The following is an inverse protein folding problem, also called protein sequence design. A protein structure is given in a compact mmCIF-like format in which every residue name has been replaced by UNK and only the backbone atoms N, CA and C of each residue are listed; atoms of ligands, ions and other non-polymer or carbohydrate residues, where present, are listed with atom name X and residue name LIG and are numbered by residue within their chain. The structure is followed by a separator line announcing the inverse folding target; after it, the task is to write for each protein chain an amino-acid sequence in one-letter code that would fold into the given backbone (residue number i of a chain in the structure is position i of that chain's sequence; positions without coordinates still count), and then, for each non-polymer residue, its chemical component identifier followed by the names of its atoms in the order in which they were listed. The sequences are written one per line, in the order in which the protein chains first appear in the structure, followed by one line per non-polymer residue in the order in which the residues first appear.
data_IF_201873331808
#
_entry.id   IF_201873331808
#
_cell.length_a   1.000
_cell.length_b   1.000
_cell.length_c   1.000
_cell.angle_alpha   90.00
_cell.angle_beta   90.00
_cell.angle_gamma   90.00
#
_symmetry.space_group_name_H-M   'P 1'
#
loop_
_entity.id
_entity.type
_entity.pdbx_description
1 polymer ?
#
# COMPACT_ATOMS: atom_id res chain seq x y z
N UNK A 1 15.39 -5.29 -21.47
CA UNK A 1 15.01 -4.46 -21.02
C UNK A 1 14.28 -3.39 -21.24
N UNK A 2 14.23 -3.04 -22.43
CA UNK A 2 13.68 -1.98 -23.33
C UNK A 2 12.08 -1.48 -23.62
N UNK A 3 11.41 -2.73 -23.06
CA UNK A 3 9.95 -3.26 -23.40
C UNK A 3 9.18 -2.82 -22.38
N UNK A 4 9.93 -2.61 -21.03
CA UNK A 4 8.72 -2.59 -19.72
C UNK A 4 8.43 -0.76 -19.48
N UNK A 5 9.82 -0.17 -20.32
CA UNK A 5 8.91 1.64 -20.16
C UNK A 5 8.11 2.24 -20.98
N UNK A 6 7.30 1.46 -21.83
CA UNK A 6 6.45 1.75 -23.09
C UNK A 6 5.32 1.57 -22.56
N UNK A 7 5.12 0.38 -21.35
CA UNK A 7 3.90 0.29 -21.02
C UNK A 7 2.91 1.12 -20.17
N UNK A 8 4.06 1.56 -18.99
CA UNK A 8 3.52 2.66 -18.22
C UNK A 8 2.85 3.74 -18.79
N UNK A 9 3.28 4.14 -19.91
CA UNK A 9 3.63 5.64 -20.71
C UNK A 9 1.64 5.07 -21.05
N UNK A 10 2.06 4.00 -21.70
CA UNK A 10 -0.05 3.97 -22.71
C UNK A 10 -0.88 3.57 -21.49
N UNK A 11 -0.56 3.54 -19.89
CA UNK A 11 -2.13 3.39 -19.52
C UNK A 11 -2.10 4.31 -18.43
N UNK A 12 -1.86 5.81 -18.56
CA UNK A 12 -1.84 6.96 -18.53
C UNK A 12 -2.79 7.49 -19.25
N UNK A 13 -2.63 6.95 -20.30
CA UNK A 13 -3.41 8.19 -21.70
C UNK A 13 -4.79 7.53 -21.88
N UNK A 14 -5.33 6.22 -21.49
CA UNK A 14 -6.12 5.25 -21.83
C UNK A 14 -7.70 5.88 -21.01
N UNK A 15 -7.20 6.59 -19.85
CA UNK A 15 -8.31 6.51 -18.10
C UNK A 15 -9.09 8.53 -18.86
N UNK A 16 -8.34 8.69 -19.50
CA UNK A 16 -8.57 10.33 -19.65
C UNK A 16 -10.22 10.81 -20.68
N UNK A 17 -10.42 9.61 -21.66
CA UNK A 17 -11.70 9.76 -22.53
C UNK A 17 -13.61 9.82 -22.68
N UNK A 18 -13.70 9.29 -20.86
CA UNK A 18 -14.80 8.54 -21.02
C UNK A 18 -15.92 9.51 -19.86
N UNK A 19 -15.41 10.61 -19.25
CA UNK A 19 -16.25 11.21 -18.07
C UNK A 19 -16.82 12.67 -18.41
N UNK A 20 -16.90 13.17 -19.64
CA UNK A 20 -16.99 14.27 -20.35
C UNK A 20 -18.47 15.24 -20.03
N UNK A 21 -19.54 14.26 -20.10
CA UNK A 21 -20.58 15.21 -19.68
C UNK A 21 -21.52 15.48 -18.79
N UNK A 22 -20.75 14.58 -17.24
CA UNK A 22 -21.27 14.52 -15.86
C UNK A 22 -20.60 15.53 -15.48
N UNK A 23 -19.35 16.22 -15.65
CA UNK A 23 -18.18 17.50 -15.11
C UNK A 23 -18.34 18.46 -14.99
N UNK A 24 -19.56 19.12 -15.83
CA UNK A 24 -20.16 20.69 -15.61
C UNK A 24 -21.25 20.87 -14.84
N UNK A 25 -21.19 20.20 -13.79
CA UNK A 25 -22.83 19.91 -12.61
C UNK A 25 -21.64 19.99 -11.77
N UNK A 26 -20.76 18.95 -11.67
CA UNK A 26 -20.36 18.75 -10.20
C UNK A 26 -18.75 19.94 -9.90
N UNK A 27 -18.84 20.86 -10.97
CA UNK A 27 -17.96 22.19 -11.12
C UNK A 27 -18.47 23.25 -9.99
N UNK A 28 -19.47 23.66 -9.56
CA UNK A 28 -20.25 24.37 -8.56
C UNK A 28 -19.76 24.10 -7.14
N UNK A 29 -19.39 22.78 -6.67
CA UNK A 29 -19.20 21.84 -5.69
C UNK A 29 -17.89 21.54 -4.97
N UNK A 30 -17.15 21.59 -6.05
CA UNK A 30 -15.52 21.06 -6.49
C UNK A 30 -14.69 21.22 -5.47
N UNK A 31 -15.00 22.93 -4.83
CA UNK A 31 -14.34 23.46 -3.98
C UNK A 31 -14.01 23.13 -2.27
N UNK A 32 -14.87 22.20 -2.24
CA UNK A 32 -15.41 21.49 -0.64
C UNK A 32 -14.87 20.42 -0.30
N UNK A 33 -13.73 20.57 0.69
CA UNK A 33 -13.20 19.59 1.03
C UNK A 33 -13.97 18.42 1.87
N UNK A 34 -15.24 19.17 3.05
CA UNK A 34 -16.23 18.10 3.45
C UNK A 34 -17.26 17.56 2.27
N UNK A 35 -17.50 16.09 2.87
CA UNK A 35 -17.82 15.34 2.47
C UNK A 35 -17.57 14.80 1.06
N UNK A 36 -16.62 15.08 0.39
CA UNK A 36 -15.89 14.59 -0.90
C UNK A 36 -15.53 13.83 -0.92
N UNK A 37 -15.33 12.85 -2.27
CA UNK A 37 -14.66 11.48 -2.59
C UNK A 37 -13.37 12.03 -3.62
N UNK A 38 -12.20 11.38 -3.20
CA UNK A 38 -11.41 11.48 -3.63
C UNK A 38 -10.53 10.05 -4.64
N UNK A 39 -10.24 10.40 -5.56
CA UNK A 39 -9.65 9.46 -6.15
C UNK A 39 -7.91 9.57 -6.36
N UNK A 40 -6.92 8.57 -5.88
CA UNK A 40 -5.59 9.18 -6.10
C UNK A 40 -4.78 7.55 -6.65
N UNK A 41 -3.62 8.08 -7.67
CA UNK A 41 -2.64 7.40 -7.52
C UNK A 41 -1.57 7.81 -6.88
N UNK A 42 -0.54 6.82 -6.69
CA UNK A 42 0.94 7.62 -6.02
C UNK A 42 2.29 6.12 -6.00
N UNK A 43 3.09 7.13 -5.91
CA UNK A 43 4.54 6.11 -5.91
C UNK A 43 5.42 6.56 -5.11
N UNK A 44 5.82 5.51 -4.58
CA UNK A 44 6.61 5.55 -3.35
C UNK A 44 8.37 4.31 -3.06
N UNK A 45 8.57 4.59 -2.17
CA UNK A 45 9.51 3.21 -1.46
C UNK A 45 9.10 2.96 -0.32
N UNK A 46 9.14 1.43 0.10
CA UNK A 46 8.73 0.20 1.10
C UNK A 46 9.86 -0.19 1.81
N UNK A 47 10.47 0.69 2.71
CA UNK A 47 11.23 0.08 3.50
C UNK A 47 10.92 -1.20 4.36
N UNK A 48 12.08 -2.40 4.30
CA UNK A 48 11.28 -3.38 4.92
C UNK A 48 12.74 -4.05 5.21
N UNK A 49 13.02 -5.10 6.25
CA UNK A 49 13.82 -6.23 6.25
C UNK A 49 13.24 -7.63 6.49
N UNK A 50 13.72 -8.28 5.64
CA UNK A 50 14.08 -10.18 6.01
C UNK A 50 14.88 -10.39 7.10
N UNK A 51 14.74 -11.34 7.42
CA UNK A 51 16.07 -12.24 8.60
C UNK A 51 17.27 -12.06 7.94
N UNK A 52 17.75 -12.05 6.87
CA UNK A 52 18.78 -11.96 6.29
C UNK A 52 19.59 -10.49 5.81
N UNK A 53 18.50 -9.61 5.21
CA UNK A 53 18.82 -8.43 4.84
C UNK A 53 17.54 -7.21 4.62
N UNK A 54 18.13 -5.87 4.47
CA UNK A 54 17.24 -4.66 4.61
C UNK A 54 17.24 -4.86 2.97
N UNK A 55 16.06 -4.10 2.48
CA UNK A 55 15.32 -3.59 1.54
C UNK A 55 14.65 -2.57 1.42
N UNK A 56 14.70 -1.64 0.27
CA UNK A 56 14.03 -0.64 -0.40
C UNK A 56 13.28 -1.17 -1.36
N UNK A 57 12.20 -0.51 -1.22
CA UNK A 57 11.28 -1.52 -2.71
C UNK A 57 10.48 -0.39 -3.30
N UNK A 58 10.74 0.11 -4.50
CA UNK A 58 10.08 1.22 -5.44
C UNK A 58 8.69 0.40 -5.14
N UNK A 59 7.30 1.39 -4.76
CA UNK A 59 5.78 0.70 -4.50
C UNK A 59 5.46 1.91 -5.52
N UNK A 60 3.58 1.31 -5.99
CA UNK A 60 3.06 2.31 -6.41
C UNK A 60 1.63 1.50 -6.17
N UNK A 61 0.63 2.61 -5.95
CA UNK A 61 -0.63 2.21 -5.28
C UNK A 61 -1.84 3.28 -5.87
N UNK A 62 -2.87 2.89 -5.63
CA UNK A 62 -3.80 3.58 -5.48
C UNK A 62 -5.11 3.68 -4.50
N UNK A 63 -5.32 5.01 -4.12
CA UNK A 63 -6.32 4.97 -3.37
C UNK A 63 -7.63 5.21 -3.16
N UNK A 64 -8.84 5.36 -2.41
CA UNK A 64 -9.67 5.99 -2.14
C UNK A 64 -10.13 6.91 -1.11
N UNK A 65 -10.22 8.26 -1.05
CA UNK A 65 -10.41 9.12 0.19
C UNK A 65 -11.91 9.33 0.30
N UNK A 66 -12.66 9.32 1.30
CA UNK A 66 -13.57 9.78 1.50
C UNK A 66 -13.41 10.50 2.71
N UNK A 67 -13.94 12.10 2.59
CA UNK A 67 -13.53 12.85 3.61
C UNK A 67 -15.17 13.17 4.28
N UNK A 68 -14.83 13.39 5.66
CA UNK A 68 -16.18 14.45 6.43
C UNK A 68 -15.53 15.63 6.87
N UNK A 69 -15.93 16.28 8.15
CA UNK A 69 -15.35 17.58 8.61
C UNK A 69 -13.95 17.66 8.84
N UNK A 70 -13.50 16.76 9.41
CA UNK A 70 -11.95 16.36 10.20
C UNK A 70 -11.45 14.91 9.97
N UNK A 71 -12.40 14.15 9.30
CA UNK A 71 -12.06 12.86 9.14
C UNK A 71 -12.11 12.51 7.78
N UNK A 72 -11.49 11.32 7.70
CA UNK A 72 -11.91 10.76 6.20
C UNK A 72 -11.52 9.21 6.56
N UNK A 73 -11.94 8.23 5.61
CA UNK A 73 -11.86 6.57 5.50
C UNK A 73 -10.78 7.14 4.53
N UNK A 74 -9.81 6.62 4.22
CA UNK A 74 -9.16 6.08 2.81
C UNK A 74 -8.77 4.38 2.95
N UNK A 75 -8.99 4.50 1.34
CA UNK A 75 -9.26 2.27 1.58
C UNK A 75 -7.69 2.46 0.08
N UNK A 76 -6.95 2.01 0.23
CA UNK A 76 -5.83 1.69 -0.80
C UNK A 76 -5.26 0.66 -1.55
N UNK A 77 -5.43 0.35 -2.16
CA UNK A 77 -4.15 -1.27 -2.92
C UNK A 77 -2.74 -0.54 -3.40
N UNK A 78 -1.91 -1.14 -3.43
CA UNK A 78 -0.76 -1.17 -3.76
C UNK A 78 -0.22 -2.02 -4.08
N UNK A 79 1.37 -1.73 -4.92
CA UNK A 79 2.28 -2.93 -5.33
C UNK A 79 3.31 -2.72 -4.89
N UNK A 80 4.77 -3.21 -4.03
CA UNK A 80 6.03 -2.87 -3.93
C UNK A 80 6.75 -4.02 -4.81
N UNK A 81 8.03 -4.16 -5.36
CA UNK A 81 8.57 -4.78 -6.39
C UNK A 81 10.23 -5.06 -5.84
N UNK A 82 10.24 -5.79 -5.76
CA UNK A 82 11.28 -6.59 -5.07
C UNK A 82 11.97 -7.57 -5.53
N UNK A 83 13.29 -7.94 -5.36
CA UNK A 83 14.15 -9.28 -4.82
C UNK A 83 14.71 -9.65 -4.00
N UNK A 84 14.17 -10.09 -3.10
CA UNK A 84 14.93 -10.30 -1.59
C UNK A 84 14.61 -11.79 -1.33
N UNK A 85 15.27 -12.17 0.08
CA UNK A 85 15.73 -13.53 0.59
C UNK A 85 15.46 -13.27 2.05
N UNK A 86 14.74 -14.37 2.25
CA UNK A 86 14.42 -14.26 4.16
C UNK A 86 14.50 -16.03 4.20
N UNK A 87 14.51 -16.38 5.83
CA UNK A 87 14.43 -17.39 5.92
C UNK A 87 12.75 -18.35 6.96
N UNK A 88 12.78 -19.21 6.57
CA UNK A 88 12.11 -20.38 7.44
C UNK A 88 12.31 -21.45 7.84
N UNK A 89 12.04 -21.91 9.39
CA UNK A 89 12.61 -23.43 9.48
C UNK A 89 11.43 -24.13 9.29
N UNK A 90 11.98 -25.10 8.44
CA UNK A 90 11.07 -26.49 8.14
C UNK A 90 10.64 -27.00 9.39
N UNK A 91 11.61 -27.11 10.37
CA UNK A 91 10.79 -27.78 11.59
C UNK A 91 11.56 -27.05 12.87
N UNK A 92 10.71 -27.11 14.31
CA UNK A 92 11.51 -26.17 15.40
C UNK A 92 13.19 -26.52 15.51
N UNK A 93 14.39 -27.30 15.34
CA UNK A 93 15.19 -27.82 15.36
C UNK A 93 15.92 -27.60 14.28
N UNK A 94 15.06 -27.65 12.71
CA UNK A 94 15.65 -27.26 11.59
C UNK A 94 16.52 -26.00 11.37
N UNK A 95 17.95 -26.30 10.76
CA UNK A 95 18.44 -24.67 10.16
C UNK A 95 17.74 -24.32 9.30
N UNK A 96 17.49 -22.39 9.38
CA UNK A 96 17.12 -21.96 8.38
C UNK A 96 16.99 -22.09 7.07
N UNK A 97 15.86 -22.27 6.16
CA UNK A 97 15.90 -22.40 5.22
C UNK A 97 15.91 -21.39 4.62
N UNK A 98 16.77 -21.19 3.41
CA UNK A 98 16.42 -19.90 2.42
C UNK A 98 15.14 -20.10 1.66
N UNK A 99 14.62 -18.59 1.56
CA UNK A 99 13.78 -18.30 0.51
C UNK A 99 13.20 -17.30 -0.64
N UNK A 100 13.64 -18.02 -1.63
CA UNK A 100 13.62 -16.53 -2.14
C UNK A 100 12.23 -15.74 -2.60
N UNK A 101 11.92 -14.29 -1.97
CA UNK A 101 10.47 -13.67 -1.67
C UNK A 101 10.26 -12.76 -3.20
N UNK A 102 9.45 -12.33 -3.87
CA UNK A 102 9.40 -11.61 -5.21
C UNK A 102 8.28 -10.71 -4.07
N UNK A 103 8.03 -9.29 -4.95
CA UNK A 103 6.85 -8.90 -4.53
C UNK A 103 6.23 -8.71 -3.78
N UNK A 104 5.17 -7.19 -3.31
CA UNK A 104 4.36 -7.30 -2.14
C UNK A 104 3.28 -6.70 -2.85
N UNK A 105 2.00 -7.20 -2.73
CA UNK A 105 0.91 -6.67 -2.94
C UNK A 105 0.07 -6.52 -1.37
N UNK A 106 -0.34 -4.84 -0.62
CA UNK A 106 -1.26 -4.48 0.12
C UNK A 106 -2.19 -4.15 -0.14
N UNK A 107 -3.48 -4.14 0.45
CA UNK A 107 -4.71 -3.80 0.57
C UNK A 107 -5.01 -3.09 1.91
N UNK A 108 -5.58 -2.32 2.41
CA UNK A 108 -5.94 -1.86 3.14
C UNK A 108 -6.89 -0.83 3.46
N UNK A 109 -7.04 -0.34 4.80
CA UNK A 109 -7.62 0.79 4.94
C UNK A 109 -7.25 1.69 6.30
N UNK A 110 -7.40 3.33 6.37
CA UNK A 110 -7.23 3.97 7.18
C UNK A 110 -8.15 4.89 7.79
N UNK A 111 -8.22 5.26 9.14
CA UNK A 111 -8.60 6.47 9.53
C UNK A 111 -7.88 7.24 9.68
N UNK A 112 -7.84 8.70 9.00
CA UNK A 112 -7.36 9.43 9.34
C UNK A 112 -8.32 10.92 9.61
N UNK A 113 -7.07 11.52 10.62
CA UNK A 113 -7.83 12.78 11.41
C UNK A 113 -7.13 14.09 10.77
N UNK A 114 -7.44 15.44 10.10
CA UNK A 114 -7.44 16.57 9.85
C UNK A 114 -6.97 17.23 11.01
N UNK A 115 -5.85 17.89 10.88
CA UNK A 115 -5.70 18.82 11.97
C UNK A 115 -6.79 20.55 11.06
N UNK A 116 -6.76 21.51 11.74
CA UNK A 116 -7.48 22.48 10.89
C UNK A 116 -6.50 22.77 10.11
N UNK A 117 -7.36 23.51 8.97
CA UNK A 117 -6.34 23.58 7.59
C UNK A 117 -5.48 24.99 7.84
N UNK A 118 -4.47 24.91 7.27
CA UNK A 118 -3.52 26.29 7.04
C UNK A 118 -3.46 26.31 5.73
N UNK A 119 -4.15 27.47 5.63
CA UNK A 119 -4.88 28.11 4.41
C UNK A 119 -5.46 26.42 3.22
N UNK A 120 -4.58 26.42 2.21
CA UNK A 120 -4.64 25.37 1.58
C UNK A 120 -3.57 23.84 1.75
N UNK A 121 -3.24 23.86 2.50
CA UNK A 121 -2.35 22.42 3.35
C UNK A 121 -3.14 21.93 4.18
N UNK A 122 -3.48 20.51 4.38
CA UNK A 122 -4.12 20.01 5.39
C UNK A 122 -3.34 18.68 6.13
N UNK A 123 -2.73 18.99 7.21
CA UNK A 123 -1.91 17.95 7.45
C UNK A 123 -3.06 17.10 8.22
N UNK A 124 -2.63 15.68 8.55
CA UNK A 124 -3.27 14.52 9.35
C UNK A 124 -2.56 13.19 9.94
N UNK A 125 -3.14 12.57 10.29
CA UNK A 125 -2.92 12.04 11.23
C UNK A 125 -3.76 10.85 10.51
N UNK A 126 -3.65 9.20 10.62
CA UNK A 126 -3.90 8.08 10.44
C UNK A 126 -3.53 6.96 11.39
N UNK A 127 -4.60 6.28 11.43
CA UNK A 127 -4.56 4.84 11.63
C UNK A 127 -5.05 3.63 11.08
N UNK A 128 -4.89 2.38 10.43
CA UNK A 128 -5.34 1.57 9.80
C UNK A 128 -4.54 0.27 10.16
N UNK A 129 -5.13 -0.96 9.13
CA UNK A 129 -5.50 -1.86 8.88
C UNK A 129 -4.63 -2.19 7.38
N UNK A 130 -3.61 -3.39 7.21
CA UNK A 130 -3.78 -3.72 6.03
C UNK A 130 -3.17 -5.29 5.63
N UNK A 131 -3.67 -5.97 4.35
CA UNK A 131 -3.15 -6.96 4.56
C UNK A 131 -2.15 -7.45 3.46
N UNK A 132 -0.87 -7.71 3.50
CA UNK A 132 0.14 -8.13 3.02
C UNK A 132 0.38 -9.30 2.19
N UNK A 133 0.66 -9.31 1.36
CA UNK A 133 0.27 -10.47 -0.08
C UNK A 133 1.83 -10.58 -0.68
N UNK A 134 2.84 -11.33 -0.15
CA UNK A 134 4.05 -12.13 -0.55
C UNK A 134 3.68 -12.71 -2.10
N UNK A 135 3.99 -12.36 -3.25
CA UNK A 135 3.91 -12.49 -4.67
C UNK A 135 4.20 -14.09 -5.15
N UNK A 136 5.72 -14.43 -4.35
CA UNK A 136 6.26 -15.44 -4.52
C UNK A 136 6.94 -15.94 -3.29
N UNK A 137 7.12 -17.27 -3.00
CA UNK A 137 8.16 -17.59 -1.97
C UNK A 137 9.02 -19.14 -2.65
N UNK A 138 10.19 -18.94 -3.22
CA UNK A 138 10.36 -20.17 -3.50
C UNK A 138 11.77 -20.67 -2.38
N UNK A 139 11.52 -21.67 -1.76
CA UNK A 139 12.66 -22.40 -1.38
C UNK A 139 13.99 -23.00 -2.17
N UNK A 140 15.14 -22.33 -1.83
CA UNK A 140 16.09 -22.94 -2.04
C UNK A 140 16.94 -24.40 -1.48
N UNK A 141 17.54 -24.56 -2.32
CA UNK A 141 17.86 -26.17 -2.12
C UNK A 141 17.15 -27.52 -2.13
N UNK A 142 17.71 -28.75 -1.81
CA UNK A 142 17.30 -30.08 -2.16
C UNK A 142 16.45 -30.22 -0.94
N UNK A 143 14.92 -30.88 -1.09
CA UNK A 143 14.61 -31.56 -0.53
C UNK A 143 14.63 -33.22 0.66
N UNK A 144 15.74 -33.43 1.43
CA UNK A 144 16.21 -34.92 1.28
C UNK A 144 15.05 -35.90 2.26
N UNK A 145 13.92 -34.92 2.55
CA UNK A 145 13.31 -35.92 3.29
C UNK A 145 12.08 -36.63 2.40
N UNK A 146 10.97 -37.08 3.06
CA UNK A 146 9.75 -37.78 2.43
C UNK A 146 9.13 -36.60 1.48
N UNK A 147 8.48 -36.95 0.07
CA UNK A 147 7.09 -35.71 -0.14
C UNK A 147 6.65 -35.23 1.13
N UNK A 148 6.04 -35.72 2.00
CA UNK A 148 5.20 -35.01 2.86
C UNK A 148 5.95 -34.11 3.72
N UNK A 149 7.33 -34.18 3.71
CA UNK A 149 7.86 -33.42 4.56
C UNK A 149 8.05 -31.94 3.39
N UNK A 150 8.21 -32.44 2.00
CA UNK A 150 7.80 -31.00 1.35
C UNK A 150 6.71 -30.31 1.43
N UNK A 151 5.83 -31.42 1.01
CA UNK A 151 4.67 -30.41 0.97
C UNK A 151 4.01 -29.55 2.47
N UNK A 152 4.76 -30.16 3.74
CA UNK A 152 4.46 -29.45 4.86
C UNK A 152 5.46 -27.85 4.72
N UNK A 153 6.93 -27.90 4.33
CA UNK A 153 7.64 -26.63 4.02
C UNK A 153 6.86 -25.63 3.21
N UNK A 154 6.35 -26.15 1.72
CA UNK A 154 5.59 -25.54 1.06
C UNK A 154 4.21 -24.67 1.99
N UNK A 155 3.38 -25.56 2.35
CA UNK A 155 2.35 -25.04 3.31
C UNK A 155 2.67 -24.07 4.36
N UNK A 156 3.89 -24.10 5.53
CA UNK A 156 4.56 -22.79 5.71
C UNK A 156 4.65 -21.69 5.19
N UNK A 157 5.20 -21.99 3.60
CA UNK A 157 5.95 -20.92 3.06
C UNK A 157 4.71 -19.92 2.70
N UNK A 158 3.50 -20.49 2.06
CA UNK A 158 2.73 -19.65 1.88
C UNK A 158 1.87 -19.24 3.15
N UNK A 159 1.88 -20.09 4.23
CA UNK A 159 1.03 -19.04 5.74
C UNK A 159 2.18 -17.96 5.36
N UNK A 160 3.13 -18.14 5.49
CA UNK A 160 4.46 -17.12 5.96
C UNK A 160 4.00 -15.54 4.80
N UNK A 161 3.78 -15.90 3.57
CA UNK A 161 3.31 -14.96 2.97
C UNK A 161 2.17 -14.00 2.97
N UNK A 162 1.43 -14.40 3.67
CA UNK A 162 0.16 -13.46 4.28
C UNK A 162 0.49 -12.62 5.45
N UNK A 163 0.10 -11.92 5.85
CA UNK A 163 -0.10 -10.60 7.11
C UNK A 163 -0.43 -9.67 6.87
N UNK A 164 -2.10 -9.79 8.19
CA UNK A 164 -2.12 -8.57 8.82
C UNK A 164 -2.17 -7.99 9.76
N UNK A 165 -1.47 -6.52 9.26
CA UNK A 165 -1.00 -5.65 10.12
C UNK A 165 -1.83 -4.53 10.14
N UNK A 166 -1.21 -3.78 11.49
CA UNK A 166 -1.64 -2.26 12.30
C UNK A 166 -0.91 -1.51 11.29
N UNK A 167 -1.36 -0.65 11.29
CA UNK A 167 0.05 0.61 10.88
C UNK A 167 -0.87 2.06 11.18
N UNK A 168 0.19 3.20 11.30
CA UNK A 168 -0.29 4.46 11.48
C UNK A 168 0.35 5.20 10.64
N UNK A 169 -0.01 6.03 9.80
CA UNK A 169 0.68 6.96 9.40
C UNK A 169 0.11 8.50 9.31
N UNK A 170 1.58 9.51 9.24
CA UNK A 170 1.23 11.04 8.52
C UNK A 170 1.37 11.47 7.83
N UNK A 171 0.77 12.73 7.42
CA UNK A 171 0.67 13.14 5.63
C UNK A 171 0.55 14.65 5.96
N UNK A 172 0.69 15.45 4.63
CA UNK A 172 -0.22 16.32 4.18
C UNK A 172 -0.58 16.00 2.76
N UNK A 173 -1.69 16.66 2.26
CA UNK A 173 -2.76 17.06 1.43
C UNK A 173 -2.84 18.58 0.90
N UNK A 174 -2.63 18.95 -0.31
CA UNK A 174 -2.57 19.95 -0.37
C UNK A 174 -3.97 20.30 -1.25
N UNK A 175 -4.31 21.64 -1.39
CA UNK A 175 -6.00 21.88 -2.21
C UNK A 175 -5.76 22.57 -3.30
N UNK A 176 -6.19 21.99 -4.39
CA UNK A 176 -5.69 23.08 -5.13
C UNK A 176 -6.69 22.88 -6.52
N UNK A 177 -8.04 23.58 -6.01
CA UNK A 177 -8.68 23.18 -6.67
C UNK A 177 -9.86 22.09 -6.58
N UNK A 178 -9.14 21.09 -8.03
CA UNK A 178 -9.97 19.53 -8.17
C UNK A 178 -8.83 18.77 -7.46
N UNK A 179 -7.87 18.99 -7.76
CA UNK A 179 -5.94 18.61 -8.02
C UNK A 179 -5.82 18.99 -6.30
N UNK A 180 -5.61 17.76 -5.60
CA UNK A 180 -4.73 17.24 -4.42
C UNK A 180 -3.88 16.50 -3.69
N UNK A 181 -2.05 17.17 -4.53
CA UNK A 181 -0.69 16.82 -4.18
C UNK A 181 -1.06 16.57 -2.60
N UNK A 182 -0.16 14.93 -2.40
CA UNK A 182 -0.01 14.71 -0.64
C UNK A 182 1.34 13.91 -0.86
N UNK A 183 1.77 14.38 0.25
CA UNK A 183 2.68 13.04 0.99
C UNK A 183 2.63 12.47 2.23
N UNK A 184 2.75 11.70 2.31
CA UNK A 184 2.55 10.27 3.56
C UNK A 184 3.83 9.84 3.85
N UNK A 185 3.72 9.35 5.06
CA UNK A 185 5.08 8.48 5.50
C UNK A 185 3.76 7.47 6.80
N UNK A 186 4.27 6.18 6.26
CA UNK A 186 3.41 5.07 7.29
C UNK A 186 4.50 4.54 7.76
N UNK A 187 4.51 3.62 8.90
CA UNK A 187 4.92 2.95 9.97
C UNK A 187 4.23 1.38 9.86
N UNK A 188 4.44 0.35 9.77
CA UNK A 188 3.77 -1.10 10.23
C UNK A 188 4.96 -1.22 11.13
N UNK A 189 4.26 -2.48 12.12
CA UNK A 189 5.38 -3.12 13.11
C UNK A 189 4.84 -4.31 12.36
N UNK A 190 6.63 -4.63 12.21
CA UNK A 190 6.27 -6.35 11.82
C UNK A 190 7.05 -6.94 12.48
N UNK A 191 7.46 -6.80 14.20
CA UNK A 191 8.24 -8.07 14.61
C UNK A 191 7.01 -8.28 15.52
N UNK A 192 6.98 -9.46 15.95
CA UNK A 192 6.48 -10.33 16.80
C UNK A 192 5.81 -11.74 16.50
N UNK A 193 5.41 -11.44 14.84
CA UNK A 193 4.49 -12.53 14.13
C UNK A 193 5.19 -13.48 13.56
N UNK A 194 5.66 -14.50 14.37
CA UNK A 194 6.82 -15.22 13.87
C UNK A 194 7.00 -16.46 13.02
N UNK A 195 6.28 -16.25 11.97
CA UNK A 195 5.83 -16.89 10.70
C UNK A 195 6.15 -15.55 9.32
N UNK A 196 5.92 -14.50 9.37
CA UNK A 196 5.70 -13.72 8.20
C UNK A 196 7.37 -13.12 7.92
N UNK A 197 7.31 -13.47 6.49
CA UNK A 197 8.67 -13.56 5.48
C UNK A 197 10.03 -12.31 5.87
N UNK A 198 8.71 -11.33 6.09
CA UNK A 198 9.72 -9.77 6.44
C UNK A 198 9.08 -9.04 7.80
N UNK A 199 10.37 -9.68 8.44
CA UNK A 199 10.07 -9.64 10.09
C UNK A 199 11.33 -9.38 11.03
N UNK A 200 12.63 -8.76 9.74
CA UNK A 200 13.82 -8.47 10.20
C UNK A 200 14.13 -7.85 11.15
N UNK A 201 13.45 -6.50 10.88
CA UNK A 201 13.32 -5.32 11.51
C UNK A 201 12.06 -5.10 12.52
N UNK A 202 11.74 -4.65 13.11
CA UNK A 202 10.95 -3.72 14.15
C UNK A 202 9.89 -3.49 13.37
N UNK A 203 9.88 -2.63 12.15
CA UNK A 203 9.36 -1.65 11.48
C UNK A 203 9.30 -2.14 9.76
N UNK A 204 8.22 -1.77 9.70
CA UNK A 204 8.40 -1.41 7.72
C UNK A 204 7.94 0.20 7.58
N UNK A 205 9.00 0.87 7.04
CA UNK A 205 8.66 2.36 6.78
C UNK A 205 8.09 2.67 5.23
N UNK A 206 7.41 3.23 4.76
CA UNK A 206 6.64 3.41 4.08
C UNK A 206 6.71 5.04 3.64
N UNK A 207 7.43 5.48 2.61
CA UNK A 207 7.21 7.04 1.94
C UNK A 207 6.38 7.12 0.50
N UNK A 208 5.51 7.69 0.39
CA UNK A 208 4.48 7.80 -0.47
C UNK A 208 4.37 9.47 -1.15
N UNK A 209 4.19 9.57 -2.17
CA UNK A 209 3.29 10.70 -2.75
C UNK A 209 2.69 10.75 -3.77
N UNK A 210 1.86 11.32 -4.43
CA UNK A 210 1.00 11.28 -5.33
C UNK A 210 -0.21 12.40 -5.31
N UNK A 211 -1.30 12.20 -6.10
CA UNK A 211 -2.06 12.71 -6.50
C UNK A 211 -3.16 12.51 -6.46
N UNK A 212 -4.31 12.88 -5.72
CA UNK A 212 -5.77 12.95 -5.64
C UNK A 212 -6.40 13.79 -6.70
N UNK A 213 -7.44 13.28 -6.62
CA UNK A 213 -8.94 13.88 -7.47
C UNK A 213 -9.97 14.15 -7.13
N UNK A 214 -10.64 15.53 -7.08
CA UNK A 214 -12.18 15.21 -6.23
C UNK A 214 -12.79 14.90 -7.17
N UNK A 215 -13.57 14.19 -7.11
CA UNK A 215 -14.91 13.86 -8.06
C UNK A 215 -16.29 14.00 -7.83
N UNK A 216 -16.03 14.62 -6.38
CA UNK A 216 -17.53 15.74 -5.62
C UNK A 216 -17.96 15.29 -4.69
N UNK A 217 -19.15 15.53 -4.20
CA UNK A 217 -19.57 14.87 -3.04
C UNK A 217 -19.94 13.87 -2.80
N UNK A 218 -19.52 13.37 -1.89
CA UNK A 218 -20.12 12.14 -0.95
C UNK A 218 -21.39 12.34 -0.51
N UNK A 219 -22.05 13.25 -0.40
CA UNK A 219 -23.42 13.31 0.36
C UNK A 219 -24.26 13.32 -0.67
N UNK A 220 -25.82 13.19 -0.95
CA UNK A 220 -26.41 13.74 -1.95
C UNK A 220 -27.16 14.96 -0.94
N UNK A 221 -27.26 16.02 -2.05
CA UNK A 221 -27.90 17.02 -1.01
C UNK A 221 -29.20 17.08 -2.13
N UNK A 222 -30.16 16.25 -0.71
CA UNK A 222 -31.74 16.53 -1.11
C UNK A 222 -32.01 17.99 -1.21
N UNK A 223 -32.75 18.04 -2.29
CA UNK A 223 -33.20 19.56 -2.57
C UNK A 223 -34.25 20.04 -1.74
#
# INVERSE_FOLDING_TARGET
MRSLRLLVLAFAASAGVGLAPSAARAQQNAASWQDSWYWGAYGGYTSFATTIASKNAPTVGLDWVLTRTRFALNLFAEQSYFNAVSTIQDFPTAAPRKVDITDMRRVGFSAMIFTPSLKWVKPYVGFGYAFNFIKTGNPEGTFFASPQARDTVLSRINDARTAGKVFGDVGFMFMIGRFSPFAQYAVMPTKGNGNWMVNGEGFTNIWSAGLRVNLGSSIEKKW
#
